data_IF_938590174694
#
_entry.id   IF_938590174694
#
_cell.length_a   1.000
_cell.length_b   1.000
_cell.length_c   1.000
_cell.angle_alpha   90.00
_cell.angle_beta   90.00
_cell.angle_gamma   90.00
#
_symmetry.space_group_name_H-M   'P 1'
#
loop_
_entity.id
_entity.type
_entity.pdbx_description
1 polymer ?
#
# COMPACT_ATOMS: atom_id res chain seq x y z
N UNK A 1 1.46 -30.75 -24.34
CA UNK A 1 1.78 -30.12 -23.62
C UNK A 1 1.27 -29.26 -22.79
N UNK A 2 1.18 -29.36 -21.25
CA UNK A 2 0.85 -27.98 -20.93
C UNK A 2 1.57 -26.51 -20.77
N UNK A 3 1.27 -25.64 -21.60
CA UNK A 3 1.60 -24.05 -21.87
C UNK A 3 2.06 -23.90 -20.48
N UNK A 4 3.56 -23.52 -20.44
CA UNK A 4 3.79 -22.98 -19.42
C UNK A 4 3.08 -21.77 -18.88
N UNK A 5 2.38 -22.03 -17.66
CA UNK A 5 1.99 -20.78 -17.01
C UNK A 5 2.65 -19.11 -17.18
N UNK A 6 3.76 -18.88 -16.68
CA UNK A 6 5.07 -18.39 -16.79
C UNK A 6 5.13 -17.73 -18.29
N UNK A 7 5.73 -18.63 -19.04
CA UNK A 7 5.71 -18.20 -20.24
C UNK A 7 4.71 -17.33 -20.80
N UNK A 8 3.46 -18.00 -21.02
CA UNK A 8 1.74 -16.79 -21.48
C UNK A 8 2.07 -16.15 -20.90
N UNK A 9 2.07 -15.40 -19.25
CA UNK A 9 1.96 -14.70 -18.85
C UNK A 9 3.09 -13.79 -19.33
N UNK A 10 4.19 -13.78 -19.30
CA UNK A 10 5.52 -13.33 -19.94
C UNK A 10 5.04 -13.03 -21.60
N UNK A 11 4.58 -13.93 -22.34
CA UNK A 11 3.97 -13.34 -23.49
C UNK A 11 3.12 -12.18 -24.06
N UNK A 12 1.96 -12.78 -23.25
CA UNK A 12 0.96 -11.46 -22.99
C UNK A 12 1.31 -10.19 -22.34
N UNK A 13 2.04 -9.83 -21.50
CA UNK A 13 2.54 -8.78 -20.89
C UNK A 13 3.48 -7.78 -21.79
N UNK A 14 4.19 -8.63 -22.00
CA UNK A 14 5.53 -7.94 -23.05
C UNK A 14 3.96 -7.30 -24.84
N UNK A 15 3.46 -8.45 -25.16
CA UNK A 15 2.42 -8.16 -25.95
C UNK A 15 1.55 -6.76 -25.65
N UNK A 16 1.34 -7.02 -24.81
CA UNK A 16 -0.48 -6.08 -24.10
C UNK A 16 0.89 -4.36 -23.59
N UNK A 17 1.34 -5.01 -22.55
CA UNK A 17 2.11 -3.79 -22.20
C UNK A 17 3.63 -3.32 -22.55
N UNK A 18 3.99 -3.39 -23.40
CA UNK A 18 5.32 -3.13 -24.31
C UNK A 18 5.49 -1.30 -23.82
N UNK A 19 4.59 -0.06 -23.93
CA UNK A 19 4.58 0.84 -24.23
C UNK A 19 5.31 1.34 -22.41
N UNK A 20 4.78 0.10 -21.53
CA UNK A 20 5.28 0.67 -19.95
C UNK A 20 6.67 -0.22 -20.10
N UNK A 21 7.00 -0.52 -21.10
CA UNK A 21 8.37 -1.34 -20.53
C UNK A 21 9.51 -0.44 -21.41
N UNK A 22 8.84 0.07 -22.36
CA UNK A 22 9.66 1.00 -23.02
C UNK A 22 9.95 2.55 -22.02
N UNK A 23 9.20 2.92 -21.45
CA UNK A 23 8.54 3.86 -20.78
C UNK A 23 9.96 3.46 -19.08
N UNK A 24 10.11 2.52 -19.06
CA UNK A 24 10.69 2.18 -17.45
C UNK A 24 12.00 2.13 -18.10
N UNK A 25 12.22 1.40 -18.93
CA UNK A 25 13.60 1.40 -19.92
C UNK A 25 14.31 2.67 -20.06
N UNK A 26 13.62 3.56 -21.09
CA UNK A 26 14.16 4.69 -20.66
C UNK A 26 14.40 5.72 -19.57
N UNK A 27 13.51 5.74 -18.23
CA UNK A 27 14.17 5.73 -17.56
C UNK A 27 15.04 5.37 -16.67
N UNK A 28 15.28 3.69 -16.33
CA UNK A 28 16.12 3.41 -15.91
C UNK A 28 17.47 3.89 -16.53
N UNK A 29 17.63 3.83 -17.53
CA UNK A 29 18.93 4.54 -18.49
C UNK A 29 19.02 5.62 -17.83
N UNK A 30 18.22 7.21 -18.02
CA UNK A 30 18.60 8.85 -17.19
C UNK A 30 18.76 8.20 -15.77
N UNK A 31 17.71 6.82 -14.77
CA UNK A 31 18.65 7.33 -13.43
C UNK A 31 19.70 6.84 -13.27
N UNK A 32 20.81 5.70 -14.00
CA UNK A 32 21.77 5.12 -13.87
C UNK A 32 23.17 6.22 -14.33
N UNK A 33 22.61 7.46 -15.05
CA UNK A 33 23.30 8.83 -14.77
C UNK A 33 23.79 9.53 -14.14
N UNK A 34 22.62 9.64 -13.00
CA UNK A 34 22.15 10.46 -12.18
C UNK A 34 22.65 9.94 -10.58
N UNK A 35 23.71 9.95 -10.02
CA UNK A 35 24.25 9.29 -8.99
C UNK A 35 23.77 10.58 -7.81
N UNK A 36 22.37 10.36 -7.27
CA UNK A 36 21.71 10.82 -6.31
C UNK A 36 22.43 10.53 -5.06
N UNK A 37 22.52 11.83 -3.87
CA UNK A 37 22.18 11.20 -2.65
C UNK A 37 21.19 10.57 -2.11
N UNK A 38 21.00 9.29 -2.18
CA UNK A 38 19.60 8.75 -1.30
C UNK A 38 19.97 8.50 -0.13
N UNK A 39 18.80 8.42 0.71
CA UNK A 39 19.26 7.36 2.11
C UNK A 39 19.01 6.15 1.98
N UNK A 40 19.70 5.25 2.46
CA UNK A 40 19.07 4.07 2.47
C UNK A 40 18.03 3.26 2.46
N UNK A 41 17.37 2.12 1.96
CA UNK A 41 15.50 2.09 2.73
C UNK A 41 15.72 1.14 3.17
N UNK A 42 15.39 0.34 4.22
CA UNK A 42 15.24 -0.69 5.02
C UNK A 42 13.65 -1.59 4.82
N UNK A 43 13.42 -2.52 4.45
CA UNK A 43 12.32 -2.93 3.64
C UNK A 43 12.18 -4.60 4.52
N UNK A 44 11.15 -5.59 4.61
CA UNK A 44 11.09 -6.64 4.93
C UNK A 44 10.62 -7.25 4.07
N UNK A 45 10.71 -8.87 4.43
CA UNK A 45 10.06 -10.28 3.57
C UNK A 45 9.57 -11.05 4.93
N UNK A 46 8.67 -11.78 4.37
CA UNK A 46 8.28 -13.37 5.31
C UNK A 46 9.05 -14.48 4.44
N UNK A 47 9.93 -14.80 4.93
CA UNK A 47 10.45 -16.39 4.51
C UNK A 47 10.65 -17.31 5.38
N UNK A 48 9.53 -18.91 5.29
CA UNK A 48 9.35 -19.62 5.92
C UNK A 48 8.96 -19.03 7.24
N UNK A 49 7.92 -18.14 7.09
CA UNK A 49 7.32 -17.85 8.51
C UNK A 49 8.34 -16.85 9.69
N UNK A 50 9.23 -16.29 9.16
CA UNK A 50 10.40 -15.46 9.72
C UNK A 50 10.47 -13.97 8.93
N UNK A 51 10.52 -13.06 10.00
CA UNK A 51 10.62 -11.51 9.26
C UNK A 51 12.15 -11.54 8.93
N UNK A 52 12.52 -10.92 7.36
CA UNK A 52 13.71 -10.88 7.47
C UNK A 52 14.06 -9.29 6.47
N UNK A 53 14.22 -8.82 6.86
CA UNK A 53 14.70 -7.10 6.94
C UNK A 53 16.07 -7.21 5.79
N UNK A 54 16.05 -6.38 5.11
CA UNK A 54 17.00 -5.86 3.79
C UNK A 54 16.89 -4.48 3.83
N UNK A 55 18.08 -3.41 3.75
CA UNK A 55 18.77 -2.26 3.70
C UNK A 55 19.31 -2.29 2.68
N UNK A 56 18.90 -1.54 1.23
CA UNK A 56 18.89 -1.20 0.34
C UNK A 56 19.85 0.43 0.37
N UNK A 57 21.08 0.19 -0.39
CA UNK A 57 21.38 1.29 -0.74
C UNK A 57 21.02 2.32 -1.84
N UNK A 58 21.61 3.62 -2.52
CA UNK A 58 20.87 4.68 -3.08
C UNK A 58 21.26 4.09 -4.51
N UNK A 59 21.42 3.31 -5.18
CA UNK A 59 21.26 2.83 -6.84
C UNK A 59 19.84 2.04 -6.77
N UNK A 60 19.07 2.13 -6.07
CA UNK A 60 18.03 1.21 -6.30
C UNK A 60 16.92 2.24 -7.39
N UNK A 61 16.45 1.83 -8.13
CA UNK A 61 14.96 2.45 -8.81
C UNK A 61 13.64 1.31 -7.99
N UNK A 62 13.43 1.88 -7.31
CA UNK A 62 11.92 1.87 -6.70
C UNK A 62 10.77 1.85 -7.58
N UNK A 63 10.26 0.35 -7.78
CA UNK A 63 9.07 0.34 -8.35
C UNK A 63 8.18 -0.37 -7.06
N UNK A 64 7.25 0.79 -6.62
CA UNK A 64 6.35 0.04 -5.58
C UNK A 64 4.70 0.06 -6.65
N UNK A 65 3.95 -1.76 -5.96
CA UNK A 65 3.37 -2.29 -5.87
C UNK A 65 2.57 -1.76 -4.60
N UNK A 66 1.03 -1.51 -5.18
CA UNK A 66 -0.03 -1.25 -3.76
C UNK A 66 -0.43 -1.93 -3.36
N UNK A 67 -0.15 -2.61 -1.66
CA UNK A 67 -1.19 -3.51 -0.75
C UNK A 67 -2.14 -2.83 -0.33
N UNK A 68 -3.06 -2.85 -0.38
CA UNK A 68 -4.52 -1.58 0.25
C UNK A 68 -4.97 -2.65 1.71
N UNK A 69 -4.58 -4.17 2.27
CA UNK A 69 -5.33 -4.57 2.86
C UNK A 69 -4.54 -4.98 4.23
N UNK A 70 -4.46 -4.96 5.53
CA UNK A 70 -4.31 -5.40 6.60
C UNK A 70 -5.30 -6.47 7.30
N UNK A 71 -5.92 -7.00 6.16
CA UNK A 71 -6.58 -8.69 6.34
C UNK A 71 -5.91 -9.64 5.72
N UNK A 72 -5.79 -10.72 6.61
CA UNK A 72 -4.75 -11.75 6.22
C UNK A 72 -5.31 -13.02 5.44
N UNK A 73 -6.21 -12.19 4.33
CA UNK A 73 -6.46 -13.09 3.06
C UNK A 73 -5.04 -12.71 1.97
N UNK A 74 -4.92 -12.94 1.01
CA UNK A 74 -4.38 -12.60 -0.21
C UNK A 74 -5.35 -12.81 -1.38
N UNK A 75 -5.75 -11.13 -1.67
CA UNK A 75 -6.61 -11.26 -2.79
C UNK A 75 -5.78 -11.42 -4.21
N UNK A 76 -7.19 -11.62 -5.14
CA UNK A 76 -6.82 -11.45 -6.29
C UNK A 76 -6.10 -10.39 -7.30
N UNK A 77 -6.39 -9.29 -6.76
CA UNK A 77 -6.59 -7.55 -6.73
C UNK A 77 -4.44 -7.51 -6.53
N UNK A 78 -4.28 -8.33 -5.25
CA UNK A 78 -2.84 -7.85 -4.46
C UNK A 78 -2.30 -9.31 -5.61
N UNK A 79 -2.49 -10.35 -5.73
CA UNK A 79 -1.62 -11.20 -6.13
C UNK A 79 -1.44 -10.94 -7.50
N UNK A 80 -2.48 -9.89 -8.38
CA UNK A 80 -1.97 -9.77 -9.97
C UNK A 80 -1.00 -8.15 -9.62
N UNK A 81 -1.40 -7.35 -8.88
CA UNK A 81 -0.31 -6.23 -8.73
C UNK A 81 0.91 -6.55 -8.39
N UNK A 82 1.17 -7.50 -7.58
CA UNK A 82 2.41 -7.92 -7.01
C UNK A 82 2.94 -8.58 -8.34
N UNK A 83 2.83 -9.53 -9.40
CA UNK A 83 2.73 -10.06 -10.66
C UNK A 83 2.96 -8.80 -11.87
N UNK A 84 2.31 -7.42 -11.45
CA UNK A 84 2.69 -6.86 -12.50
C UNK A 84 3.84 -6.03 -12.11
N UNK A 85 3.74 -5.94 -10.58
CA UNK A 85 5.43 -5.07 -10.52
C UNK A 85 6.64 -5.51 -10.75
N UNK A 86 6.39 -6.98 -10.61
CA UNK A 86 7.71 -8.30 -10.66
C UNK A 86 7.86 -8.15 -12.10
N UNK A 87 6.79 -8.08 -13.20
CA UNK A 87 7.28 -8.40 -14.37
C UNK A 87 7.56 -6.90 -14.76
N UNK A 88 7.00 -5.99 -14.79
CA UNK A 88 7.45 -4.48 -15.24
C UNK A 88 8.94 -4.38 -14.93
N UNK A 89 9.30 -4.04 -13.40
CA UNK A 89 10.86 -4.91 -12.78
C UNK A 89 11.74 -5.12 -13.54
N UNK A 90 11.44 -7.14 -14.11
CA UNK A 90 12.45 -7.68 -14.82
C UNK A 90 12.45 -7.48 -16.21
N UNK A 91 11.14 -7.18 -17.09
CA UNK A 91 11.73 -6.79 -17.98
C UNK A 91 12.02 -5.18 -18.42
N UNK A 92 11.81 -4.28 -17.16
CA UNK A 92 12.63 -3.19 -17.88
C UNK A 92 14.13 -3.31 -17.45
N UNK A 93 14.84 -4.24 -16.28
CA UNK A 93 16.04 -4.70 -15.77
C UNK A 93 16.56 -5.36 -17.09
N UNK A 94 15.73 -6.65 -17.84
CA UNK A 94 16.21 -7.02 -19.01
C UNK A 94 16.58 -6.24 -20.15
N UNK A 95 15.85 -5.54 -20.61
CA UNK A 95 15.67 -4.70 -22.15
C UNK A 95 16.69 -3.59 -21.57
N UNK A 96 16.42 -2.76 -20.27
CA UNK A 96 18.06 -2.35 -20.06
C UNK A 96 19.02 -2.62 -20.29
N UNK A 97 19.81 -4.03 -20.09
CA UNK A 97 21.13 -4.42 -20.16
C UNK A 97 21.24 -4.94 -22.09
N UNK A 98 20.46 -5.50 -22.36
CA UNK A 98 19.88 -5.93 -23.72
C UNK A 98 19.37 -5.12 -24.95
N UNK A 99 19.20 -3.72 -24.66
CA UNK A 99 18.54 -3.17 -25.58
C UNK A 99 16.88 -3.04 -25.56
N UNK A 100 16.85 -1.99 -26.29
CA UNK A 100 14.91 -2.38 -26.93
C UNK A 100 14.81 -2.68 -28.19
N UNK A 101 14.69 -3.83 -28.37
CA UNK A 101 14.79 -4.44 -29.66
C UNK A 101 12.75 -4.79 -29.36
N UNK A 102 12.45 -5.72 -30.32
CA UNK A 102 10.83 -6.25 -30.67
C UNK A 102 10.97 -7.81 -29.95
N UNK A 103 10.75 -8.02 -29.16
CA UNK A 103 10.87 -9.03 -28.14
C UNK A 103 10.47 -10.28 -29.54
N UNK A 104 11.31 -11.47 -28.49
CA UNK A 104 11.63 -12.81 -29.44
C UNK A 104 11.41 -13.77 -28.84
N UNK A 105 12.07 -15.27 -28.87
CA UNK A 105 11.37 -16.48 -28.30
C UNK A 105 12.26 -16.44 -27.25
N UNK A 106 13.59 -16.05 -27.63
CA UNK A 106 14.84 -16.24 -26.62
C UNK A 106 14.47 -14.92 -25.47
N UNK A 107 14.12 -13.79 -26.13
CA UNK A 107 13.83 -12.97 -24.91
C UNK A 107 13.14 -12.91 -23.89
N UNK A 108 11.58 -13.60 -24.52
CA UNK A 108 10.72 -14.97 -23.54
C UNK A 108 11.12 -15.28 -22.25
N UNK A 109 12.29 -16.46 -23.02
CA UNK A 109 12.68 -17.87 -22.02
C UNK A 109 13.39 -17.22 -21.08
N UNK A 110 14.27 -15.93 -21.42
CA UNK A 110 15.33 -15.90 -20.28
C UNK A 110 14.66 -14.78 -19.21
N UNK A 111 13.20 -13.91 -20.08
CA UNK A 111 12.64 -13.56 -18.81
C UNK A 111 12.15 -14.03 -17.67
N UNK A 112 11.22 -15.31 -18.46
CA UNK A 112 10.95 -16.21 -17.61
C UNK A 112 11.88 -16.93 -16.56
N UNK A 113 13.30 -17.51 -17.38
CA UNK A 113 14.07 -18.04 -16.04
C UNK A 113 14.61 -16.60 -14.85
N UNK A 114 14.55 -15.03 -15.02
CA UNK A 114 14.95 -14.20 -13.98
C UNK A 114 13.96 -13.83 -13.11
N UNK A 115 12.37 -14.18 -13.82
CA UNK A 115 11.23 -14.55 -12.89
C UNK A 115 11.09 -15.63 -12.30
N UNK A 116 11.49 -16.55 -12.06
CA UNK A 116 11.25 -17.80 -11.14
C UNK A 116 12.82 -17.16 -10.13
N UNK A 117 13.62 -16.80 -10.15
CA UNK A 117 14.53 -16.21 -8.69
C UNK A 117 14.10 -14.75 -8.23
N UNK A 118 14.60 -14.35 -6.79
CA UNK A 118 14.02 -13.55 -6.39
C UNK A 118 14.50 -11.79 -6.97
N UNK A 119 13.77 -10.84 -6.91
CA UNK A 119 13.87 -9.97 -7.98
C UNK A 119 15.14 -9.33 -7.71
N UNK A 120 16.09 -9.17 -8.97
CA UNK A 120 17.27 -8.94 -8.59
C UNK A 120 17.62 -7.64 -9.92
N UNK A 121 18.51 -7.06 -9.81
CA UNK A 121 18.84 -5.83 -10.96
C UNK A 121 18.80 -4.43 -10.01
N UNK A 122 18.61 -3.42 -11.12
CA UNK A 122 19.09 -2.02 -10.32
C UNK A 122 17.41 -1.34 -10.73
N UNK A 123 16.28 -1.83 -11.23
CA UNK A 123 14.99 -2.11 -10.52
C UNK A 123 14.35 -2.90 -9.88
N UNK A 124 14.22 -2.42 -8.41
CA UNK A 124 13.62 -3.15 -7.91
C UNK A 124 12.12 -2.88 -7.25
N UNK A 125 11.37 -4.02 -7.79
CA UNK A 125 9.76 -3.73 -6.57
C UNK A 125 9.79 -4.10 -5.57
N UNK A 126 8.70 -3.34 -4.70
CA UNK A 126 8.56 -3.88 -3.41
C UNK A 126 6.66 -3.35 -3.44
N UNK A 127 6.28 -3.80 -2.30
CA UNK A 127 5.21 -3.65 -1.89
C UNK A 127 4.98 -2.30 -0.88
N UNK A 128 4.16 -1.31 -1.22
CA UNK A 128 4.12 -0.26 0.43
C UNK A 128 2.55 -0.51 1.00
N UNK A 129 2.39 -1.34 1.98
CA UNK A 129 1.79 -1.50 3.05
C UNK A 129 1.18 0.19 3.67
N UNK A 130 -0.23 0.85 3.11
CA UNK A 130 -0.73 1.59 3.07
C UNK A 130 -1.53 1.55 4.36
N UNK A 131 -2.00 0.44 4.60
CA UNK A 131 -3.42 0.30 5.18
C UNK A 131 -3.20 -0.22 6.70
N UNK A 132 -1.85 0.56 7.57
CA UNK A 132 -1.68 0.00 9.27
C UNK A 132 -2.68 0.82 9.86
N UNK A 133 -3.71 1.13 9.24
CA UNK A 133 -5.13 1.78 10.05
C UNK A 133 -6.38 1.87 10.37
N UNK A 134 -6.87 0.41 9.60
CA UNK A 134 -7.60 -0.27 9.67
C UNK A 134 -7.96 -1.57 9.33
N UNK A 135 -8.16 -2.56 10.45
CA UNK A 135 -7.70 -4.04 10.37
C UNK A 135 -9.02 -4.54 9.60
N UNK A 136 -9.69 -3.89 9.23
CA UNK A 136 -10.78 -4.52 8.80
C UNK A 136 -11.67 -3.67 8.06
N UNK A 137 -11.04 -3.27 6.80
CA UNK A 137 -11.19 -1.17 6.10
C UNK A 137 -12.49 -1.62 4.98
N UNK A 138 -12.73 -2.85 4.54
CA UNK A 138 -12.98 -3.33 3.16
C UNK A 138 -14.24 -4.57 4.21
N UNK A 139 -14.35 -4.92 5.30
CA UNK A 139 -15.26 -5.57 5.64
C UNK A 139 -14.68 -7.21 5.17
N UNK A 140 -13.49 -7.50 5.00
CA UNK A 140 -13.38 -8.87 4.46
C UNK A 140 -12.49 -9.76 5.11
N UNK A 141 -12.26 -9.06 6.25
CA UNK A 141 -11.45 -9.85 7.31
C UNK A 141 -12.15 -10.94 8.08
N UNK A 142 -11.98 -12.27 8.02
CA UNK A 142 -12.39 -13.23 8.76
C UNK A 142 -12.24 -13.12 10.65
N UNK A 143 -11.55 -12.14 11.20
CA UNK A 143 -11.31 -12.35 12.20
C UNK A 143 -11.96 -10.90 12.83
N UNK A 144 -13.26 -9.91 11.76
CA UNK A 144 -13.48 -9.00 11.97
C UNK A 144 -14.73 -8.99 13.17
N UNK A 145 -15.37 -9.66 13.41
CA UNK A 145 -16.39 -9.69 14.89
C UNK A 145 -15.14 -9.93 16.12
N UNK A 146 -14.12 -10.95 16.05
CA UNK A 146 -13.57 -11.28 17.45
C UNK A 146 -12.39 -9.92 17.59
N UNK A 147 -12.19 -8.81 16.34
CA UNK A 147 -11.75 -7.76 16.36
C UNK A 147 -12.37 -6.53 16.90
N UNK A 148 -13.92 -6.61 16.80
CA UNK A 148 -14.60 -5.64 17.31
C UNK A 148 -15.41 -6.13 19.18
N UNK A 149 -15.23 -7.25 18.87
CA UNK A 149 -15.41 -7.57 20.39
C UNK A 149 -14.24 -8.04 21.52
N UNK A 150 -12.84 -7.65 20.76
CA UNK A 150 -11.83 -7.30 21.53
C UNK A 150 -11.89 -5.84 21.90
N UNK A 151 -12.58 -5.26 21.60
CA UNK A 151 -12.61 -3.59 21.60
C UNK A 151 -11.60 -3.05 20.40
N UNK A 152 -10.59 -3.63 19.92
CA UNK A 152 -9.24 -3.42 19.46
C UNK A 152 -10.17 -2.77 17.56
N UNK A 153 -11.03 -2.59 16.92
CA UNK A 153 -11.75 -2.29 15.62
C UNK A 153 -11.41 -1.32 15.26
N UNK A 154 -11.48 0.14 16.02
CA UNK A 154 -10.83 1.31 16.37
C UNK A 154 -9.78 1.73 16.29
N UNK A 155 -8.78 0.85 16.89
CA UNK A 155 -6.97 1.04 16.79
C UNK A 155 -6.34 0.82 15.58
N UNK A 156 -5.67 1.53 15.13
CA UNK A 156 -4.14 1.19 14.15
C UNK A 156 -3.97 -0.07 14.14
N UNK A 157 -3.86 -0.96 12.72
CA UNK A 157 -3.66 -2.19 12.42
C UNK A 157 -2.56 -2.50 13.23
N UNK A 158 -1.36 -1.78 13.58
CA UNK A 158 -0.02 -1.53 14.01
C UNK A 158 -0.49 -1.91 15.08
N UNK A 159 -1.62 -1.57 16.01
CA UNK A 159 -1.37 -1.83 17.44
C UNK A 159 -2.78 -2.76 17.83
N UNK A 160 -3.23 -3.32 16.65
CA UNK A 160 -4.08 -4.93 16.99
C UNK A 160 -3.55 -5.39 17.66
N UNK A 161 -3.70 -6.66 18.14
CA UNK A 161 -3.24 -7.73 18.92
C UNK A 161 -3.60 -8.47 18.80
N UNK A 162 -3.16 -10.10 18.72
CA UNK A 162 -3.37 -11.49 17.92
C UNK A 162 -4.29 -12.07 19.00
N UNK A 163 -3.84 -11.94 20.92
CA UNK A 163 -4.47 -12.33 21.66
C UNK A 163 -6.28 -12.14 21.63
N UNK A 164 -6.44 -13.42 21.59
CA UNK A 164 -7.87 -13.85 21.73
C UNK A 164 -9.05 -13.51 20.29
N UNK A 165 -8.29 -13.10 19.26
CA UNK A 165 -8.95 -12.90 18.48
C UNK A 165 -8.88 -14.43 17.87
N UNK A 166 -10.08 -14.85 16.90
CA UNK A 166 -10.45 -15.92 16.34
C UNK A 166 -11.13 -15.84 15.40
N UNK A 167 -11.18 -17.06 14.73
CA UNK A 167 -12.16 -17.05 13.61
C UNK A 167 -13.63 -16.26 13.78
N UNK A 168 -14.20 -15.85 12.62
CA UNK A 168 -15.65 -15.56 13.06
C UNK A 168 -16.02 -16.64 12.06
N UNK A 169 -16.74 -17.24 12.76
CA UNK A 169 -17.75 -18.51 12.07
C UNK A 169 -18.66 -18.14 11.30
N UNK A 170 -19.25 -17.14 11.98
CA UNK A 170 -20.62 -16.54 10.36
C UNK A 170 -19.88 -16.01 9.42
N UNK A 171 -19.03 -15.50 8.98
CA UNK A 171 -17.97 -14.85 8.17
C UNK A 171 -18.05 -16.26 7.50
N UNK A 172 -16.87 -17.35 7.93
CA UNK A 172 -17.02 -18.07 7.15
C UNK A 172 -17.96 -18.97 6.18
N UNK A 173 -19.18 -19.13 7.55
CA UNK A 173 -20.09 -20.03 6.59
C UNK A 173 -20.72 -19.14 5.65
N UNK A 174 -21.12 -18.14 5.72
CA UNK A 174 -21.69 -16.96 4.59
C UNK A 174 -20.46 -16.62 3.38
N UNK A 175 -19.37 -16.95 3.60
CA UNK A 175 -18.00 -16.71 2.31
C UNK A 175 -17.42 -17.82 1.95
N UNK A 176 -17.77 -18.63 2.09
CA UNK A 176 -17.01 -20.02 2.06
C UNK A 176 -17.18 -19.99 0.57
N UNK A 177 -16.03 -20.05 0.13
CA UNK A 177 -15.51 -20.25 -1.46
C UNK A 177 -16.18 -18.77 -2.41
N UNK A 178 -15.99 -17.67 -1.95
CA UNK A 178 -16.25 -16.69 -2.29
C UNK A 178 -15.35 -15.64 -1.85
N UNK A 179 -15.31 -15.17 -0.36
CA UNK A 179 -13.74 -14.60 0.00
C UNK A 179 -12.92 -15.26 1.17
N UNK A 180 -13.11 -16.47 1.05
CA UNK A 180 -12.21 -17.16 1.89
C UNK A 180 -12.38 -18.87 1.74
N UNK A 181 -11.14 -19.75 1.68
CA UNK A 181 -11.29 -21.00 1.01
C UNK A 181 -11.44 -21.68 2.41
N UNK A 182 -11.60 -23.17 2.59
CA UNK A 182 -11.73 -23.81 3.91
C UNK A 182 -9.96 -23.98 4.23
N UNK A 183 -8.90 -24.39 3.55
CA UNK A 183 -7.53 -24.64 3.94
C UNK A 183 -7.00 -23.05 4.46
N UNK A 184 -7.26 -21.81 4.06
CA UNK A 184 -7.31 -20.86 4.46
C UNK A 184 -7.59 -20.79 5.91
N UNK A 185 -8.89 -20.89 6.47
CA UNK A 185 -9.42 -20.74 7.32
C UNK A 185 -8.55 -21.49 8.77
N UNK A 186 -8.14 -22.77 7.98
CA UNK A 186 -7.15 -23.62 8.57
C UNK A 186 -5.65 -23.28 9.29
N UNK A 187 -5.44 -22.41 7.96
CA UNK A 187 -3.98 -21.42 7.77
C UNK A 187 -3.64 -20.77 8.76
N UNK A 188 -4.65 -19.67 8.63
CA UNK A 188 -5.56 -18.63 9.60
C UNK A 188 -5.21 -19.01 11.08
N UNK A 189 -6.42 -20.22 11.56
CA UNK A 189 -6.55 -20.47 12.95
C UNK A 189 -5.34 -20.79 13.46
N UNK A 190 -3.88 -21.96 12.50
CA UNK A 190 -2.13 -22.15 12.91
C UNK A 190 -1.82 -21.27 12.90
N UNK A 191 -1.68 -20.09 12.10
CA UNK A 191 -0.81 -19.18 12.50
C UNK A 191 -1.47 -17.94 13.37
N UNK A 192 -2.34 -17.76 13.83
CA UNK A 192 -2.79 -16.87 14.74
C UNK A 192 -2.31 -17.23 15.79
N UNK A 193 -2.54 -18.49 16.31
CA UNK A 193 -1.82 -19.58 17.84
C UNK A 193 0.08 -19.32 17.38
N UNK A 194 0.45 -18.74 16.43
CA UNK A 194 2.22 -18.65 16.38
C UNK A 194 2.27 -16.99 16.35
N UNK A 195 1.42 -15.97 16.36
CA UNK A 195 1.12 -14.77 15.78
C UNK A 195 2.71 -14.06 16.75
N UNK A 196 2.54 -14.32 18.32
CA UNK A 196 2.84 -13.87 19.48
C UNK A 196 2.94 -12.56 19.56
N UNK A 197 1.69 -12.11 19.12
CA UNK A 197 0.52 -11.17 19.59
C UNK A 197 0.58 -9.55 18.76
N UNK A 198 1.27 -10.15 17.76
CA UNK A 198 1.93 -8.89 16.87
C UNK A 198 0.28 -9.05 15.28
N UNK A 199 -0.31 -8.16 15.02
CA UNK A 199 -1.55 -8.26 14.19
C UNK A 199 -0.80 -8.50 12.87
N UNK A 200 -0.24 -7.28 12.53
CA UNK A 200 0.30 -6.85 11.17
C UNK A 200 1.17 -7.70 10.67
N UNK A 201 2.15 -8.65 11.53
CA UNK A 201 3.45 -9.32 11.04
C UNK A 201 2.33 -11.41 11.05
N UNK A 202 1.77 -11.03 11.80
CA UNK A 202 0.59 -12.24 11.53
C UNK A 202 0.07 -11.74 9.84
N UNK A 203 -0.57 -10.84 9.88
CA UNK A 203 -1.51 -11.11 8.70
C UNK A 203 -0.06 -10.79 7.18
N UNK A 204 1.08 -10.38 7.84
CA UNK A 204 2.02 -10.43 6.82
C UNK A 204 2.80 -12.14 6.29
N UNK A 205 2.72 -12.26 7.10
CA UNK A 205 3.04 -13.77 7.33
C UNK A 205 2.41 -14.65 6.75
N UNK A 206 1.22 -14.66 6.84
CA UNK A 206 0.00 -15.02 6.10
C UNK A 206 0.34 -15.17 4.75
N UNK A 207 0.18 -13.54 4.41
CA UNK A 207 0.32 -13.02 3.27
C UNK A 207 1.36 -13.97 2.09
N UNK A 208 2.64 -13.97 3.12
CA UNK A 208 4.00 -14.30 1.79
C UNK A 208 3.55 -15.92 2.24
N UNK A 209 2.95 -16.50 3.11
CA UNK A 209 3.06 -17.72 2.93
C UNK A 209 2.01 -18.15 1.50
N UNK A 210 0.87 -17.54 1.22
CA UNK A 210 0.07 -17.92 0.57
C UNK A 210 1.06 -17.36 -0.93
N UNK A 211 1.28 -16.02 -0.94
CA UNK A 211 2.41 -15.73 -2.02
C UNK A 211 3.43 -16.66 -2.61
N UNK A 212 3.99 -17.68 -1.50
CA UNK A 212 4.69 -18.55 -1.80
C UNK A 212 4.20 -19.85 -2.60
N UNK A 213 2.87 -20.19 -2.10
CA UNK A 213 2.22 -21.06 -2.80
C UNK A 213 1.79 -20.77 -4.17
N UNK A 214 1.64 -19.61 -4.21
CA UNK A 214 0.69 -18.86 -5.88
C UNK A 214 2.12 -19.14 -7.01
N UNK A 215 3.88 -18.34 -6.06
CA UNK A 215 4.74 -18.23 -7.05
C UNK A 215 5.06 -19.65 -7.18
N UNK A 216 4.23 -21.23 -6.77
CA UNK A 216 4.89 -22.16 -7.37
C UNK A 216 3.97 -22.72 -8.63
N UNK A 217 2.69 -21.82 -8.47
CA UNK A 217 1.56 -22.23 -8.96
C UNK A 217 2.29 -21.41 -10.85
N UNK A 218 2.44 -20.25 -10.65
CA UNK A 218 2.64 -19.58 -12.18
C UNK A 218 4.34 -19.75 -12.44
N UNK A 219 5.13 -20.41 -11.67
CA UNK A 219 6.24 -20.45 -11.95
C UNK A 219 7.51 -18.67 -12.28
N UNK A 220 6.65 -17.91 -10.95
CA UNK A 220 7.47 -16.74 -10.80
C UNK A 220 7.21 -16.53 -9.13
N UNK A 221 8.20 -15.99 -8.86
CA UNK A 221 9.15 -15.80 -7.66
C UNK A 221 8.23 -14.77 -7.40
N UNK A 222 7.08 -14.36 -6.74
CA UNK A 222 6.15 -13.14 -5.88
C UNK A 222 7.05 -12.58 -4.46
N UNK A 223 7.96 -12.95 -4.04
CA UNK A 223 8.37 -13.23 -2.50
C UNK A 223 9.01 -11.72 -2.54
N UNK A 224 8.47 -10.65 -2.61
CA UNK A 224 9.04 -9.08 -3.05
C UNK A 224 8.90 -8.28 -1.83
N UNK A 225 10.45 -7.76 -1.99
CA UNK A 225 10.03 -6.82 -0.28
C UNK A 225 8.83 -5.97 -0.18
N UNK A 226 8.56 -5.84 1.29
CA UNK A 226 7.73 -4.89 1.84
C UNK A 226 8.15 -3.76 2.51
N UNK A 227 7.44 -2.22 2.81
CA UNK A 227 7.77 -1.32 3.07
C UNK A 227 6.38 -0.99 4.20
N UNK A 228 6.06 -1.19 5.24
CA UNK A 228 5.38 -0.47 6.06
C UNK A 228 5.04 0.94 6.62
N UNK A 229 4.30 1.66 5.67
CA UNK A 229 3.51 3.08 6.58
C UNK A 229 2.58 3.09 6.44
N UNK A 230 1.72 4.63 7.58
CA UNK A 230 3.10 5.22 8.28
C UNK A 230 3.58 4.93 9.65
N UNK A 231 2.28 3.80 10.27
CA UNK A 231 2.46 3.77 11.85
C UNK A 231 4.15 3.52 12.29
N UNK A 232 4.50 2.05 11.47
CA UNK A 232 5.45 1.71 11.71
C UNK A 232 6.92 2.27 11.51
N UNK A 233 7.10 3.15 10.49
CA UNK A 233 7.83 4.41 10.64
C UNK A 233 7.62 5.14 11.07
N UNK A 234 7.19 5.69 11.73
CA UNK A 234 6.82 6.67 13.03
C UNK A 234 7.51 6.30 14.07
N UNK A 235 7.00 5.14 14.91
CA UNK A 235 7.59 4.48 15.92
C UNK A 235 8.94 4.15 15.69
N UNK A 236 9.57 4.33 14.77
CA UNK A 236 11.19 3.73 14.40
C UNK A 236 11.65 4.89 14.27
N UNK A 237 11.09 6.42 13.55
CA UNK A 237 11.59 7.25 13.98
C UNK A 237 11.82 8.43 15.15
N UNK A 238 12.99 9.32 15.32
CA UNK A 238 12.68 10.24 16.08
C UNK A 238 11.94 11.67 15.88
N UNK A 239 11.62 12.50 16.36
CA UNK A 239 11.36 13.98 16.20
C UNK A 239 12.05 14.54 14.76
N UNK A 240 12.94 14.21 14.88
CA UNK A 240 13.87 14.69 13.76
C UNK A 240 13.81 13.84 12.21
N UNK A 241 13.20 12.95 12.16
CA UNK A 241 12.45 11.59 11.26
C UNK A 241 11.78 12.50 10.24
N UNK A 242 11.62 12.28 8.74
CA UNK A 242 11.00 12.61 7.86
C UNK A 242 9.57 12.78 8.32
N UNK A 243 9.20 12.01 8.45
CA UNK A 243 7.34 11.46 8.51
C UNK A 243 7.44 13.01 9.46
N UNK A 244 8.03 12.95 10.81
CA UNK A 244 7.32 13.96 11.77
C UNK A 244 8.35 14.86 11.59
N UNK A 245 9.08 15.43 10.59
CA UNK A 245 8.72 16.66 10.14
C UNK A 245 7.98 16.99 9.02
N UNK A 246 7.50 16.05 8.24
CA UNK A 246 6.31 16.48 7.43
C UNK A 246 4.87 16.82 8.17
N UNK A 247 4.76 16.15 9.17
CA UNK A 247 3.67 16.64 9.84
C UNK A 247 3.64 17.68 10.39
N UNK A 248 5.03 18.50 11.03
CA UNK A 248 5.52 19.62 11.61
C UNK A 248 5.42 21.28 10.46
N UNK A 249 5.80 20.57 9.33
CA UNK A 249 6.07 21.85 8.51
C UNK A 249 4.10 21.59 7.73
N UNK A 250 3.48 20.89 7.80
CA UNK A 250 2.34 21.31 7.08
C UNK A 250 1.19 21.54 8.01
N UNK A 251 1.60 21.38 9.14
CA UNK A 251 0.79 22.45 10.47
C UNK A 251 1.49 23.38 10.82
N UNK A 252 2.38 24.23 10.50
CA UNK A 252 3.07 25.25 10.97
C UNK A 252 2.39 26.53 11.24
N UNK A 253 1.52 26.84 10.16
CA UNK A 253 0.64 27.97 10.19
C UNK A 253 -0.04 27.79 9.23
N UNK A 254 -1.40 28.80 8.95
CA UNK A 254 -2.57 28.60 8.02
C UNK A 254 -2.33 28.56 6.67
N UNK A 255 -1.50 29.29 6.64
CA UNK A 255 -1.52 28.93 4.66
C UNK A 255 -0.60 27.89 4.59
N UNK A 256 0.57 27.29 5.22
CA UNK A 256 0.82 25.72 4.77
C UNK A 256 -0.09 24.92 5.35
N UNK A 257 -1.73 24.90 6.19
CA UNK A 257 -2.02 24.32 5.98
C UNK A 257 -3.50 24.42 4.51
N UNK A 258 -3.55 25.28 4.41
CA UNK A 258 -4.34 25.89 3.17
C UNK A 258 -3.92 25.08 1.88
N UNK A 259 -2.51 25.15 1.83
CA UNK A 259 -1.65 24.45 0.88
C UNK A 259 -1.55 23.17 0.28
N UNK A 260 -1.73 22.40 1.78
CA UNK A 260 -1.88 20.69 2.24
C UNK A 260 -3.70 20.51 1.59
N UNK A 261 -4.45 21.66 2.01
CA UNK A 261 -6.06 21.19 1.30
C UNK A 261 -6.08 21.47 -0.48
N UNK A 262 -4.99 22.56 -0.76
CA UNK A 262 -5.21 22.61 -2.39
C UNK A 262 -4.38 21.80 -2.91
N UNK A 263 -3.84 21.04 -2.44
CA UNK A 263 -3.36 19.82 -2.84
C UNK A 263 -4.37 18.61 -2.94
N UNK A 264 -5.15 18.61 -1.75
CA UNK A 264 -6.08 17.47 -2.02
C UNK A 264 -7.84 18.55 -2.78
N UNK A 265 -6.84 19.16 -3.87
CA UNK A 265 -8.37 19.46 -3.85
C UNK A 265 -9.35 20.28 -2.98
N UNK A 266 -9.25 20.87 -1.56
CA UNK A 266 -10.76 20.53 -0.97
C UNK A 266 -10.20 21.85 -0.28
N UNK A 267 -11.37 22.57 0.39
CA UNK A 267 -11.34 23.80 0.77
C UNK A 267 -11.64 23.69 2.09
N UNK A 268 -10.31 24.65 2.75
CA UNK A 268 -10.00 24.61 4.31
C UNK A 268 -11.09 25.40 5.17
N UNK A 269 -12.59 25.90 4.03
CA UNK A 269 -13.34 26.53 4.83
C UNK A 269 -14.03 25.93 5.80
N UNK A 270 -14.49 24.67 5.33
CA UNK A 270 -15.25 24.06 6.80
C UNK A 270 -14.53 23.60 7.83
N UNK A 271 -13.09 23.32 7.95
CA UNK A 271 -11.74 23.23 8.55
C UNK A 271 -12.18 21.79 9.22
N UNK A 272 -12.80 21.10 8.53
CA UNK A 272 -12.99 19.57 9.09
C UNK A 272 -11.71 18.29 9.13
N UNK A 273 -11.43 18.86 7.51
CA UNK A 273 -10.51 17.51 7.04
C UNK A 273 -9.44 17.51 7.69
N UNK A 274 -8.76 16.93 8.67
CA UNK A 274 -7.25 16.30 9.52
C UNK A 274 -6.63 15.62 8.73
N UNK A 275 -5.57 16.62 8.66
CA UNK A 275 -4.30 16.47 7.55
C UNK A 275 -3.64 14.87 8.43
N UNK A 276 -3.42 14.68 9.85
CA UNK A 276 -3.15 14.10 10.51
C UNK A 276 -4.45 13.91 11.72
N UNK A 277 -4.68 12.38 12.04
CA UNK A 277 -5.93 11.80 13.05
C UNK A 277 -4.93 11.51 14.16
N UNK A 278 -5.06 12.57 15.26
CA UNK A 278 -4.85 12.34 16.71
C UNK A 278 -5.14 10.62 17.16
N UNK A 279 -4.70 10.32 17.88
CA UNK A 279 -5.00 9.30 18.43
C UNK A 279 -5.64 9.32 19.76
N UNK A 280 -6.65 8.54 20.04
CA UNK A 280 -6.90 9.25 21.49
C UNK A 280 -6.23 8.16 22.75
N UNK A 281 -6.42 8.75 24.19
CA UNK A 281 -5.86 8.03 25.30
C UNK A 281 -6.31 6.59 25.32
N UNK A 282 -7.43 5.59 24.70
CA UNK A 282 -8.19 4.64 24.67
C UNK A 282 -7.47 3.84 23.57
N UNK A 283 -6.57 4.46 22.35
CA UNK A 283 -5.93 3.52 21.54
C UNK A 283 -6.69 3.94 19.61
N UNK A 284 -7.70 4.87 19.91
CA UNK A 284 -8.09 4.76 18.90
C UNK A 284 -7.61 5.78 17.79
N UNK A 285 -7.53 4.99 16.49
CA UNK A 285 -6.98 5.69 15.64
C UNK A 285 -7.24 5.63 14.03
N UNK A 286 -8.29 4.97 14.07
CA UNK A 286 -9.39 4.96 12.63
C UNK A 286 -8.96 6.25 11.92
N UNK A 287 -8.94 6.51 10.96
CA UNK A 287 -9.32 7.83 10.04
C UNK A 287 -11.01 8.10 9.43
N UNK A 288 -11.31 6.82 9.58
CA UNK A 288 -13.15 6.45 8.67
C UNK A 288 -13.67 7.13 10.61
N UNK A 289 -13.74 6.88 11.56
CA UNK A 289 -14.31 6.80 12.97
C UNK A 289 -14.45 8.41 13.30
N UNK A 290 -12.90 9.02 13.22
CA UNK A 290 -12.16 10.39 13.88
C UNK A 290 -13.25 11.40 13.09
N UNK A 291 -14.08 12.47 13.72
CA UNK A 291 -14.61 13.96 13.27
C UNK A 291 -13.62 15.01 13.99
N UNK A 292 -12.95 15.53 12.72
CA UNK A 292 -12.25 16.40 13.36
C UNK A 292 -12.93 18.27 13.02
N UNK A 293 -12.45 18.91 13.92
CA UNK A 293 -12.41 20.65 13.93
C UNK A 293 -10.99 20.76 13.99
N UNK A 294 -10.36 22.39 13.09
CA UNK A 294 -9.35 22.75 12.98
C UNK A 294 -9.72 24.30 13.58
N UNK A 295 -8.71 25.08 14.94
CA UNK A 295 -9.19 26.06 15.53
C UNK A 295 -7.96 26.69 15.25
N UNK A 296 -8.08 28.34 14.64
CA UNK A 296 -7.25 29.17 14.23
C UNK A 296 -7.32 30.34 14.96
N UNK A 297 -6.38 30.77 15.28
CA UNK A 297 -6.61 31.96 15.98
C UNK A 297 -4.98 33.18 15.58
N UNK A 298 -5.72 34.29 14.94
CA UNK A 298 -3.92 34.95 14.51
C UNK A 298 -2.99 34.31 13.53
N UNK A 299 -3.87 33.74 12.16
CA UNK A 299 -3.32 32.53 11.48
C UNK A 299 -2.88 31.46 12.27
N UNK A 300 -2.27 31.17 13.44
CA UNK A 300 -1.85 30.11 13.92
C UNK A 300 -3.33 29.01 14.20
N UNK A 301 -2.44 27.60 13.92
CA UNK A 301 -3.46 27.00 14.62
C UNK A 301 -3.45 26.85 15.80
N UNK A 302 -4.93 27.02 16.38
CA UNK A 302 -4.69 26.69 18.67
C UNK A 302 -4.61 25.64 18.72
N UNK A 303 -5.56 24.89 18.32
CA UNK A 303 -6.43 23.58 18.53
C UNK A 303 -7.07 22.64 17.35
N UNK A 304 -6.83 21.53 17.49
CA UNK A 304 -7.61 20.40 16.67
C UNK A 304 -8.76 19.53 17.92
N UNK A 305 -9.52 19.77 17.70
CA UNK A 305 -11.02 18.98 18.19
C UNK A 305 -10.76 17.32 17.21
N UNK A 306 -10.94 16.49 18.18
CA UNK A 306 -11.20 15.33 17.64
C UNK A 306 -12.60 14.44 18.69
N UNK A 307 -13.68 14.19 17.49
CA UNK A 307 -14.63 13.27 18.24
C UNK A 307 -14.60 11.93 17.83
N UNK A 308 -14.17 10.78 18.38
CA UNK A 308 -14.23 9.33 17.30
C UNK A 308 -16.04 9.28 17.84
N UNK A 309 -16.33 8.26 17.07
CA UNK A 309 -17.76 7.64 17.08
C UNK A 309 -17.58 6.35 16.53
N UNK A 310 -18.43 5.86 16.54
CA UNK A 310 -18.99 4.25 16.15
C UNK A 310 -19.08 4.59 14.66
N UNK A 311 -18.15 4.03 13.90
CA UNK A 311 -18.26 3.97 12.42
C UNK A 311 -18.74 3.09 11.66
N UNK A 312 -19.29 2.58 10.66
CA UNK A 312 -19.29 2.07 9.58
C UNK A 312 -18.06 1.62 8.88
N UNK A 313 -17.34 0.82 8.43
CA UNK A 313 -16.14 0.81 7.38
C UNK A 313 -16.81 1.05 6.18
N UNK A 314 -15.86 0.77 5.42
CA UNK A 314 -16.32 0.65 3.88
C UNK A 314 -16.91 -1.28 3.40
N UNK A 315 -18.09 -1.10 2.86
CA UNK A 315 -18.24 -2.67 2.03
C UNK A 315 -17.10 -3.42 1.31
N UNK A 316 -17.85 -4.51 1.38
CA UNK A 316 -16.95 -5.66 0.23
C UNK A 316 -17.61 -5.61 -0.71
N UNK A 317 -16.94 -5.79 -2.03
CA UNK A 317 -17.54 -6.25 -3.17
C UNK A 317 -19.03 -6.92 -2.89
N UNK A 318 -18.98 -7.56 -1.94
CA UNK A 318 -20.07 -9.21 -2.17
C UNK A 318 -21.67 -9.00 -1.59
N UNK A 319 -21.09 -8.12 -0.21
CA UNK A 319 -22.46 -7.79 0.10
C UNK A 319 -22.13 -6.15 0.89
N UNK A 320 -22.56 -5.54 0.40
CA UNK A 320 -22.41 -4.03 0.62
C UNK A 320 -22.96 -3.89 2.01
N UNK A 321 -23.64 -4.72 2.55
CA UNK A 321 -24.35 -4.26 3.86
C UNK A 321 -24.24 -5.07 5.10
N UNK A 322 -23.13 -5.78 5.16
CA UNK A 322 -22.29 -6.52 5.72
C UNK A 322 -21.00 -6.09 5.92
N UNK A 323 -20.71 -5.08 6.56
CA UNK A 323 -20.02 -3.42 6.83
C UNK A 323 -19.14 -3.79 8.39
N UNK A 324 -17.89 -4.24 8.53
CA UNK A 324 -17.46 -3.91 9.64
C UNK A 324 -17.61 -2.36 10.33
N UNK A 325 -16.99 -2.28 11.40
CA UNK A 325 -17.61 -1.22 12.45
C UNK A 325 -15.93 -0.79 13.45
N UNK A 326 -15.67 0.47 13.40
CA UNK A 326 -14.76 0.73 14.08
C UNK A 326 -15.45 1.70 15.18
N UNK A 327 -15.67 0.79 16.16
CA UNK A 327 -16.31 1.11 17.15
C UNK A 327 -15.39 1.63 18.49
N UNK A 328 -15.51 2.75 18.86
CA UNK A 328 -14.86 3.82 19.60
C UNK A 328 -15.66 5.16 20.05
N UNK A 329 -15.83 5.48 21.07
CA UNK A 329 -16.30 7.02 21.50
C UNK A 329 -15.54 7.41 22.76
N UNK A 330 -14.51 9.07 22.43
CA UNK A 330 -13.81 9.62 22.63
C UNK A 330 -14.09 11.04 22.02
N UNK A 331 -13.50 12.11 22.68
CA UNK A 331 -13.53 13.17 22.50
C UNK A 331 -13.01 14.15 23.35
N UNK A 332 -12.09 15.10 22.70
CA UNK A 332 -10.42 15.47 23.52
C UNK A 332 -9.96 16.71 22.02
N UNK A 333 -8.88 17.64 22.38
CA UNK A 333 -8.20 18.25 21.69
C UNK A 333 -6.86 17.78 21.94
N UNK A 334 -6.45 18.35 20.59
CA UNK A 334 -4.57 18.61 20.48
C UNK A 334 -4.77 20.03 20.30
N UNK A 335 -3.17 20.41 20.86
CA UNK A 335 -3.01 22.17 21.03
C UNK A 335 -2.15 21.96 19.48
N UNK A 336 -2.29 23.27 18.85
CA UNK A 336 -1.52 23.43 17.90
C UNK A 336 0.34 23.37 17.65
N UNK A 337 0.59 23.57 19.39
CA UNK A 337 1.95 23.83 19.45
C UNK A 337 2.20 22.20 19.80
N UNK A 338 1.36 21.10 19.89
CA UNK A 338 1.62 19.51 19.71
C UNK A 338 1.72 19.20 18.58
N UNK A 339 1.10 19.86 17.40
CA UNK A 339 1.29 19.21 15.60
C UNK A 339 2.39 20.20 15.09
N UNK A 340 3.05 21.41 15.74
CA UNK A 340 3.98 21.57 15.17
C UNK A 340 5.14 21.48 15.93
N UNK A 341 5.53 21.00 16.45
CA UNK A 341 6.43 20.10 17.31
C UNK A 341 6.27 18.67 17.56
N UNK A 342 5.59 18.29 16.26
CA UNK A 342 5.05 16.96 16.70
C UNK A 342 6.14 15.63 16.61
N UNK A 343 5.74 15.16 17.08
CA UNK A 343 6.57 13.63 17.94
C UNK A 343 5.64 12.66 17.88
N UNK A 344 5.63 11.32 17.30
CA UNK A 344 4.82 10.15 17.45
C UNK A 344 4.40 10.01 18.49
N UNK A 345 5.38 9.59 19.24
CA UNK A 345 5.92 9.32 20.94
C UNK A 345 5.03 10.52 21.91
N UNK A 346 4.53 11.00 21.41
CA UNK A 346 3.95 12.80 22.63
C UNK A 346 2.40 12.78 21.73
N UNK A 347 2.33 12.65 20.67
CA UNK A 347 1.08 12.59 19.75
C UNK A 347 0.96 12.15 18.92
N UNK A 348 0.80 10.57 19.45
CA UNK A 348 0.39 9.75 18.07
C UNK A 348 -0.79 9.74 17.33
N UNK A 349 -0.14 9.79 15.92
CA UNK A 349 -1.73 10.21 14.68
C UNK A 349 -1.47 9.77 13.82
N UNK A 350 -2.16 9.43 12.61
CA UNK A 350 -2.51 8.49 11.69
C UNK A 350 -2.46 9.73 10.53
N UNK A 351 -1.38 10.27 9.53
CA UNK A 351 -1.48 10.85 8.60
C UNK A 351 -2.36 10.44 7.56
N UNK A 352 -3.14 11.42 6.88
CA UNK A 352 -3.29 11.38 5.33
C UNK A 352 -2.15 10.58 4.25
N UNK A 353 -2.60 9.76 3.49
CA UNK A 353 -1.94 8.92 2.40
C UNK A 353 -0.41 9.73 1.21
N UNK A 354 -1.93 11.05 1.35
CA UNK A 354 -0.43 11.87 0.03
C UNK A 354 0.42 12.77 1.06
N UNK A 355 0.40 12.80 2.41
CA UNK A 355 1.47 13.51 3.49
C UNK A 355 2.72 12.35 3.51
N UNK A 356 2.00 11.13 3.72
CA UNK A 356 3.25 9.85 4.20
C UNK A 356 4.25 9.51 2.63
N UNK A 357 3.20 9.64 1.28
CA UNK A 357 3.65 9.25 -0.34
C UNK A 357 5.02 10.38 -0.55
N UNK A 358 5.50 11.14 0.18
CA UNK A 358 6.17 11.98 0.16
C UNK A 358 7.57 11.12 0.47
N UNK A 359 7.51 10.63 1.90
CA UNK A 359 8.40 9.91 2.68
C UNK A 359 8.97 8.52 2.12
N UNK A 360 7.63 7.92 0.60
CA UNK A 360 8.00 6.67 0.60
C UNK A 360 9.29 6.92 -0.96
N UNK A 361 9.89 5.75 -0.89
CA UNK A 361 11.12 5.84 -1.81
C UNK A 361 10.88 5.44 -3.24
N UNK A 362 9.65 5.37 -3.74
CA UNK A 362 9.33 5.25 -5.11
C UNK A 362 9.98 5.79 -6.41
N UNK A 363 10.50 5.41 -7.36
CA UNK A 363 10.81 5.98 -8.55
C UNK A 363 9.34 5.37 -9.53
N UNK A 364 9.13 4.44 -9.86
CA UNK A 364 7.64 4.01 -10.30
C UNK A 364 6.59 3.76 -9.08
N UNK A 365 4.94 4.04 -9.36
CA UNK A 365 3.97 3.17 -9.40
C UNK A 365 3.44 2.62 -9.69
N UNK A 366 3.22 1.08 -9.22
CA UNK A 366 1.82 0.45 -9.98
C UNK A 366 0.67 0.70 -9.18
N UNK A 367 -0.27 1.09 -10.02
CA UNK A 367 -1.70 1.40 -8.88
C UNK A 367 -2.36 0.16 -9.41
N UNK A 368 -3.61 -0.20 -8.55
CA UNK A 368 -4.36 -1.35 -8.99
C UNK A 368 -5.98 -1.11 -9.41
N UNK A 369 -5.96 -0.80 -11.03
CA UNK A 369 -7.22 -0.65 -11.05
C UNK A 369 -7.98 1.28 -10.78
N UNK A 370 -7.41 2.19 -10.64
CA UNK A 370 -7.85 3.70 -10.31
C UNK A 370 -9.07 3.97 -11.21
N UNK A 371 -9.21 3.25 -11.77
CA UNK A 371 -10.33 3.40 -12.66
C UNK A 371 -11.51 2.92 -12.10
N UNK A 372 -11.26 1.55 -11.69
CA UNK A 372 -12.51 0.50 -11.48
C UNK A 372 -12.95 1.18 -9.67
N UNK A 373 -11.81 1.48 -9.21
CA UNK A 373 -12.75 2.34 -7.53
C UNK A 373 -12.69 3.95 -7.72
N UNK A 374 -12.79 4.64 -9.17
CA UNK A 374 -13.18 6.20 -8.89
C UNK A 374 -12.07 6.67 -8.22
N UNK A 375 -10.96 6.27 -8.03
CA UNK A 375 -9.91 7.34 -6.95
C UNK A 375 -8.77 8.24 -8.07
N UNK A 376 -9.18 8.85 -9.26
CA UNK A 376 -8.33 9.91 -9.23
C UNK A 376 -7.71 10.58 -8.87
N UNK A 377 -9.05 11.36 -7.86
CA UNK A 377 -8.38 12.10 -7.00
C UNK A 377 -7.43 11.84 -5.66
N UNK A 378 -7.18 10.17 -5.26
CA UNK A 378 -6.25 9.82 -4.39
C UNK A 378 -4.57 10.26 -5.41
N UNK A 379 -4.59 9.73 -6.70
CA UNK A 379 -3.43 10.44 -7.67
C UNK A 379 -2.98 11.69 -7.90
N UNK A 380 -4.34 12.73 -8.12
CA UNK A 380 -4.02 13.91 -8.25
C UNK A 380 -3.59 14.29 -6.74
N UNK A 381 -4.04 14.40 -5.75
CA UNK A 381 -3.35 14.71 -4.80
C UNK A 381 -1.76 14.35 -4.41
N UNK A 382 -1.09 13.18 -4.61
CA UNK A 382 -0.07 12.23 -4.01
C UNK A 382 0.45 13.24 -5.86
N UNK A 383 0.29 13.21 -7.11
CA UNK A 383 0.93 14.40 -7.99
C UNK A 383 1.14 15.79 -7.51
N UNK A 384 -0.30 16.51 -6.78
CA UNK A 384 0.03 17.47 -6.73
C UNK A 384 0.87 18.36 -5.40
N UNK A 385 1.18 17.39 -4.18
CA UNK A 385 1.58 17.38 -3.54
C UNK A 385 3.49 17.01 -3.40
N UNK A 386 3.77 16.63 -4.66
CA UNK A 386 5.10 16.76 -5.11
C UNK A 386 5.23 17.53 -6.04
N UNK A 387 4.67 17.80 -6.64
CA UNK A 387 4.91 19.34 -7.44
C UNK A 387 5.10 20.35 -6.27
N UNK A 388 4.04 20.65 -5.32
CA UNK A 388 4.28 21.69 -4.81
C UNK A 388 5.67 21.59 -3.59
N UNK A 389 5.87 20.16 -3.36
CA UNK A 389 7.08 20.27 -2.75
C UNK A 389 8.11 20.64 -3.55
N UNK A 390 8.24 20.30 -4.95
CA UNK A 390 9.28 20.46 -5.77
C UNK A 390 9.83 21.59 -5.79
N UNK A 391 8.99 22.58 -5.54
CA UNK A 391 8.65 24.37 -5.41
C UNK A 391 9.06 24.51 -4.05
N UNK A 392 9.62 24.11 -3.16
CA UNK A 392 9.64 24.05 -1.82
C UNK A 392 8.10 24.39 -0.83
N UNK A 393 7.35 23.86 -1.19
CA UNK A 393 5.98 24.33 -0.87
C UNK A 393 5.22 23.49 -0.80
N UNK A 394 4.39 22.86 0.61
CA UNK A 394 4.67 23.89 1.47
C UNK A 394 5.78 23.78 2.69
N UNK A 395 6.17 22.79 2.38
CA UNK A 395 7.35 21.74 2.97
C UNK A 395 8.45 22.36 2.25
N UNK A 396 9.64 22.69 2.91
CA UNK A 396 11.25 22.92 2.88
C UNK A 396 12.20 22.36 3.11
N UNK A 397 13.00 22.12 2.54
CA UNK A 397 14.48 21.47 2.63
C UNK A 397 14.14 20.20 2.96
N UNK A 398 12.96 19.33 2.13
CA UNK A 398 13.03 18.34 1.97
C UNK A 398 13.86 16.88 1.83
N UNK A 399 14.61 17.43 -0.08
CA UNK A 399 15.55 17.14 -0.82
C UNK A 399 16.88 16.96 0.42
N UNK A 400 17.34 18.28 0.93
CA UNK A 400 18.43 19.03 1.11
C UNK A 400 18.59 18.18 2.89
N UNK A 401 17.44 18.19 3.75
CA UNK A 401 17.81 17.22 4.83
C UNK A 401 17.24 15.85 4.57
N UNK A 402 16.93 15.49 4.36
CA UNK A 402 15.79 14.15 4.22
C UNK A 402 16.55 12.95 2.74
N UNK A 403 16.46 14.30 1.71
CA UNK A 403 17.45 13.26 0.40
C UNK A 403 15.78 12.60 0.04
N UNK A 404 14.66 13.79 -0.07
CA UNK A 404 13.66 13.57 -0.61
C UNK A 404 13.57 13.99 -2.33
N UNK A 405 12.99 13.46 -3.31
CA UNK A 405 13.10 13.56 -4.41
C UNK A 405 11.83 14.48 -4.54
N UNK A 406 11.53 15.59 -5.44
CA UNK A 406 10.58 16.47 -5.83
C UNK A 406 9.85 15.54 -6.75
N UNK A 407 10.40 14.79 -7.66
CA UNK A 407 10.64 14.45 -8.88
C UNK A 407 9.00 13.77 -8.65
N UNK A 408 7.74 13.35 -9.68
CA UNK A 408 6.78 12.88 -9.18
C UNK A 408 7.53 11.52 -10.08
N UNK A 409 6.95 10.41 -8.91
CA UNK A 409 7.38 9.05 -9.75
C UNK A 409 6.21 8.57 -11.12
N UNK A 410 7.04 7.63 -11.78
CA UNK A 410 6.10 7.30 -13.10
C UNK A 410 4.91 6.56 -12.73
N UNK A 411 4.13 7.16 -13.27
CA UNK A 411 2.73 6.40 -12.63
C UNK A 411 2.15 5.68 -14.15
N UNK A 412 1.96 4.18 -13.47
CA UNK A 412 1.13 3.13 -14.18
C UNK A 412 0.61 2.55 -13.30
N UNK A 413 -0.74 1.76 -14.05
CA UNK A 413 -1.85 1.58 -13.84
C UNK A 413 -2.61 -0.05 -14.39
N UNK A 414 -2.96 -0.78 -13.79
CA UNK A 414 -3.40 -2.20 -13.97
C UNK A 414 -4.66 -1.32 -14.48
N UNK A 415 -4.76 -2.10 -15.95
CA UNK A 415 -6.34 -1.74 -16.68
C UNK A 415 -7.38 -2.69 -16.08
N UNK A 416 -8.52 -1.88 -15.51
CA UNK A 416 -9.73 -2.39 -15.15
C UNK A 416 -10.03 -3.66 -15.59
N UNK A 417 -10.82 -3.44 -17.28
CA UNK A 417 -10.84 -4.21 -18.23
C UNK A 417 -9.79 -5.90 -18.16
N UNK A 418 -8.66 -5.50 -17.83
CA UNK A 418 -7.72 -7.03 -17.51
C UNK A 418 -7.43 -7.03 -15.93
N UNK A 419 -8.37 -7.10 -14.85
CA UNK A 419 -8.37 -7.19 -13.93
C UNK A 419 -8.87 -8.88 -13.43
N UNK A 420 -8.35 -9.40 -12.49
CA UNK A 420 -8.08 -10.72 -12.57
C UNK A 420 -9.51 -10.60 -11.45
N UNK A 421 -10.54 -11.19 -11.69
CA UNK A 421 -12.74 -11.35 -11.11
C UNK A 421 -12.58 -12.59 -10.91
N UNK A 422 -12.85 -12.77 -9.55
CA UNK A 422 -12.93 -14.83 -9.60
C UNK A 422 -14.10 -14.95 -10.36
N UNK A 423 -14.12 -16.23 -11.14
CA UNK A 423 -13.94 -16.47 -12.24
C UNK A 423 -16.03 -17.19 -12.06
N UNK A 424 -16.55 -17.32 -10.84
CA UNK A 424 -17.42 -17.33 -10.64
C UNK A 424 -18.30 -16.26 -10.02
N UNK A 425 -17.82 -15.68 -8.90
CA UNK A 425 -18.16 -14.46 -7.90
C UNK A 425 -18.28 -12.95 -8.99
N UNK A 426 -16.91 -13.28 -10.02
CA UNK A 426 -17.44 -11.97 -10.58
C UNK A 426 -16.69 -10.36 -9.60
N UNK A 427 -16.01 -10.46 -8.52
CA UNK A 427 -15.17 -9.96 -8.03
C UNK A 427 -13.86 -10.01 -7.42
N UNK A 428 -13.32 -9.01 -7.46
CA UNK A 428 -11.64 -9.11 -6.75
C UNK A 428 -11.00 -9.00 -5.56
N UNK A 429 -11.69 -8.48 -4.93
CA UNK A 429 -11.91 -9.09 -2.95
C UNK A 429 -11.65 -10.20 -2.65
N UNK A 430 -12.02 -11.35 -3.47
CA UNK A 430 -11.67 -12.58 -3.36
C UNK A 430 -10.66 -12.82 -3.18
N UNK A 431 -10.33 -14.08 -1.98
CA UNK A 431 -8.91 -14.88 -1.70
C UNK A 431 -8.80 -15.33 -3.14
N UNK A 432 -7.76 -15.15 -3.32
CA UNK A 432 -6.91 -16.19 -4.39
C UNK A 432 -6.85 -17.63 -4.02
N UNK A 433 -7.22 -17.97 -2.76
CA UNK A 433 -7.41 -19.44 -2.22
C UNK A 433 -8.77 -19.68 -2.67
N UNK A 434 -9.63 -19.11 -3.32
CA UNK A 434 -11.15 -19.46 -3.82
C UNK A 434 -10.97 -19.56 -5.20
N UNK A 435 -10.20 -19.78 -5.38
CA UNK A 435 -10.29 -19.92 -7.42
C UNK A 435 -9.40 -21.12 -7.62
N UNK A 436 -10.55 -22.56 -7.56
CA UNK A 436 -10.11 -23.63 -8.04
C UNK A 436 -9.03 -24.10 -9.23
N UNK A 437 -8.79 -23.01 -10.07
CA UNK A 437 -7.97 -23.35 -11.18
C UNK A 437 -7.20 -22.02 -11.20
N UNK A 438 -6.56 -21.53 -10.74
CA UNK A 438 -5.66 -20.16 -10.71
C UNK A 438 -4.66 -19.93 -11.54
N UNK A 439 -4.36 -21.21 -12.56
CA UNK A 439 -3.67 -20.92 -13.83
C UNK A 439 -4.48 -20.27 -14.96
N UNK A 440 -5.99 -20.74 -14.95
CA UNK A 440 -6.84 -19.81 -15.30
C UNK A 440 -6.74 -18.81 -15.37
N UNK A 441 -6.68 -17.90 -14.63
CA UNK A 441 -6.48 -16.09 -14.33
C UNK A 441 -5.25 -15.32 -15.49
N UNK A 442 -4.01 -16.68 -15.43
CA UNK A 442 -3.13 -15.92 -16.45
C UNK A 442 -3.97 -15.91 -17.59
N UNK A 443 -4.87 -16.69 -18.50
CA UNK A 443 -5.81 -16.88 -19.25
C UNK A 443 -6.42 -15.24 -20.08
N UNK A 444 -6.58 -14.81 -18.66
CA UNK A 444 -7.41 -13.60 -18.94
C UNK A 444 -6.12 -12.08 -19.03
N UNK A 445 -5.11 -12.54 -18.99
CA UNK A 445 -4.00 -11.90 -19.47
C UNK A 445 -3.62 -10.78 -18.25
N UNK A 446 -2.82 -9.63 -18.89
CA UNK A 446 -2.46 -8.70 -17.41
C UNK A 446 -1.54 -7.42 -18.47
N UNK A 447 -2.25 -6.30 -18.67
CA UNK A 447 -2.29 -5.27 -19.44
C UNK A 447 -2.51 -3.86 -18.08
N UNK A 448 -0.80 -3.00 -18.62
CA UNK A 448 -0.56 -2.07 -17.87
C UNK A 448 -0.57 -0.59 -18.54
N UNK A 449 -1.69 0.25 -18.15
CA UNK A 449 -0.83 1.24 -18.81
C UNK A 449 0.06 2.42 -18.20
N UNK A 450 0.53 3.52 -18.70
CA UNK A 450 1.65 4.63 -18.14
C UNK A 450 0.26 5.57 -18.49
N UNK A 451 0.21 5.72 -16.82
CA UNK A 451 -0.88 7.32 -17.02
C UNK A 451 0.86 8.65 -16.98
N UNK A 452 0.67 9.22 -18.50
CA UNK A 452 1.81 10.27 -18.74
C UNK A 452 1.03 11.45 -18.44
N UNK A 453 -0.66 11.48 -18.26
CA UNK A 453 -1.43 12.56 -17.83
C UNK A 453 -0.82 13.14 -16.14
N UNK A 454 -0.16 11.97 -15.52
CA UNK A 454 0.13 12.47 -13.81
C UNK A 454 1.93 12.27 -13.95
N UNK A 455 2.27 13.38 -14.51
CA UNK A 455 3.85 13.34 -14.55
C UNK A 455 4.46 14.45 -13.51
#
# INVERSE_FOLDING_TARGET
MSEDVCQKLVKDFIESSWPCVKTIVETLKCFNEQKSRRKSVSMFQFRNGQKVNRTFDEDFFFLRGSVEYSNPQLTLEEVQGIMGARMLATCGNYFSNYGLQKPDTDDIAEICEALKKPSEGPAMSFLLNTDDIEPDRYSMNPLKESILTSGQSAFPAAYVRTENLMIDKKFVDKYVGNLICPDEVELINRQLENAKGSYVDFVDSMKYTQLEKISKTFGVDLGIYALRMPIATMLAETKDGLLHHIIREIHRDYESISQAYKCMRRSITKRKTLLTVPHSKKGYGSKRAARGKLHFENEKLKSVTVKYQTTRLYPNEIDPEDVSIAKGEDSFAVTGEELTDYSFSETPSSPQFFLYSLASPENAVLWHGIGAFAAPNLLQSYVSIRDFCSRGQPIRDLHQKYGVRGEIPLQFNLIPDHMWIHPIHRNIDSSVGCVENVKDLASRGMKLEHLSTFR
#
